data_IF_712668422944
#
_entry.id   IF_712668422944
#
_cell.length_a   1.000
_cell.length_b   1.000
_cell.length_c   1.000
_cell.angle_alpha   90.00
_cell.angle_beta   90.00
_cell.angle_gamma   90.00
#
_symmetry.space_group_name_H-M   'P 1'
#
loop_
_entity.id
_entity.type
_entity.pdbx_description
1 polymer ?
#
# COMPACT_ATOMS: atom_id res chain seq x y z
N UNK A 1 -2.40 -49.41 7.36
CA UNK A 1 -2.77 -47.87 8.12
C UNK A 1 -1.53 -46.85 6.92
N UNK A 2 -2.12 -46.64 5.89
CA UNK A 2 -2.19 -45.08 5.04
C UNK A 2 -2.09 -44.46 6.21
N UNK A 3 -0.70 -43.41 5.95
CA UNK A 3 -0.50 -42.25 6.78
C UNK A 3 -1.76 -40.92 6.33
N UNK A 4 -1.77 -40.08 6.87
CA UNK A 4 -2.96 -38.77 6.39
C UNK A 4 -2.18 -38.06 5.47
N UNK A 5 -3.13 -38.13 4.33
CA UNK A 5 -2.58 -37.05 2.90
C UNK A 5 -3.32 -35.45 4.02
N UNK A 6 -1.81 -34.89 3.50
CA UNK A 6 -1.69 -33.03 3.74
C UNK A 6 -2.16 -32.78 3.31
N UNK A 7 -3.89 -32.09 3.38
CA UNK A 7 -4.51 -31.73 2.09
C UNK A 7 -3.72 -29.76 2.22
N UNK A 8 -3.01 -29.48 1.27
CA UNK A 8 -3.12 -28.10 1.58
C UNK A 8 -4.14 -27.59 0.90
N UNK A 9 -4.65 -26.63 1.78
CA UNK A 9 -5.67 -25.26 1.68
C UNK A 9 -5.37 -24.77 0.40
N UNK A 10 -6.21 -24.90 -0.59
CA UNK A 10 -5.67 -24.08 -1.64
C UNK A 10 -5.74 -22.49 -1.43
N UNK A 11 -4.67 -21.61 -1.38
CA UNK A 11 -4.41 -20.35 -0.95
C UNK A 11 -5.67 -19.45 -1.42
N UNK A 12 -6.21 -18.28 -0.81
CA UNK A 12 -7.02 -17.37 -0.64
C UNK A 12 -6.75 -16.68 -2.06
N UNK A 13 -7.20 -16.89 -3.16
CA UNK A 13 -7.09 -16.06 -4.16
C UNK A 13 -7.61 -14.55 -4.08
N UNK A 14 -6.19 -14.08 -3.82
CA UNK A 14 -6.15 -12.41 -3.50
C UNK A 14 -7.14 -11.88 -4.86
N UNK A 15 -8.36 -11.28 -4.84
CA UNK A 15 -9.18 -10.23 -5.28
C UNK A 15 -7.57 -9.61 -6.62
N UNK A 16 -8.42 -9.57 -7.34
CA UNK A 16 -7.17 -8.49 -8.47
C UNK A 16 -6.75 -7.70 -7.96
N UNK A 17 -5.75 -7.40 -7.84
CA UNK A 17 -5.21 -5.24 -7.63
C UNK A 17 -5.71 -4.96 -8.68
N UNK A 18 -6.10 -3.48 -8.55
CA UNK A 18 -6.86 -2.58 -9.88
C UNK A 18 -6.00 -1.61 -9.94
N UNK A 19 -4.86 -1.68 -10.82
CA UNK A 19 -3.74 0.01 -10.97
C UNK A 19 -5.00 0.55 -11.80
N UNK A 20 -4.59 1.89 -10.86
CA UNK A 20 -5.02 3.36 -11.97
C UNK A 20 -3.83 4.11 -12.09
N UNK A 21 -3.75 4.09 -13.00
CA UNK A 21 -2.39 4.85 -13.79
C UNK A 21 -2.78 6.31 -14.20
N UNK A 22 -2.89 7.46 -13.35
CA UNK A 22 -3.92 8.54 -14.11
C UNK A 22 -3.06 9.37 -14.05
N UNK A 23 -3.02 10.27 -14.99
CA UNK A 23 -2.52 11.50 -15.34
C UNK A 23 -2.73 12.66 -14.58
N UNK A 24 -2.11 13.33 -13.96
CA UNK A 24 -2.19 14.34 -13.18
C UNK A 24 -3.47 15.54 -13.61
N UNK A 25 -3.16 15.59 -15.14
CA UNK A 25 -4.48 16.09 -15.65
C UNK A 25 -5.82 16.34 -15.50
N UNK A 26 -5.81 14.93 -15.41
CA UNK A 26 -7.37 14.64 -15.27
C UNK A 26 -8.17 15.02 -14.22
N UNK A 27 -7.18 15.46 -12.65
CA UNK A 27 -7.81 15.84 -11.52
C UNK A 27 -8.67 17.28 -11.75
N UNK A 28 -9.22 17.52 -12.67
CA UNK A 28 -10.52 18.74 -12.81
C UNK A 28 -11.82 17.25 -11.80
N UNK A 29 -11.38 17.16 -10.92
CA UNK A 29 -12.58 16.43 -10.05
C UNK A 29 -13.48 17.43 -10.11
N UNK A 30 -14.90 17.45 -9.99
CA UNK A 30 -15.86 18.13 -9.33
C UNK A 30 -15.75 18.25 -7.75
N UNK A 31 -15.94 19.71 -7.54
CA UNK A 31 -15.68 19.90 -5.66
C UNK A 31 -16.10 18.87 -5.20
N UNK A 32 -15.48 18.21 -4.20
CA UNK A 32 -15.83 17.09 -2.82
C UNK A 32 -16.99 18.15 -2.16
N UNK A 33 -18.04 17.25 -2.17
CA UNK A 33 -19.13 17.58 -1.48
C UNK A 33 -18.02 17.44 0.21
N UNK A 34 -17.82 18.66 0.51
CA UNK A 34 -17.47 19.08 1.94
C UNK A 34 -18.59 18.47 3.04
N UNK A 35 -18.12 17.14 3.32
CA UNK A 35 -18.52 16.03 4.13
C UNK A 35 -17.73 16.31 5.79
N UNK A 36 -18.24 17.48 6.54
CA UNK A 36 -17.22 17.83 8.08
C UNK A 36 -16.98 16.17 8.47
N UNK A 37 -15.83 16.15 8.47
CA UNK A 37 -15.00 14.69 8.43
C UNK A 37 -14.87 15.20 10.37
N UNK A 38 -15.63 14.19 10.74
CA UNK A 38 -16.08 13.78 12.39
C UNK A 38 -14.93 12.62 12.57
N UNK A 39 -14.11 12.35 13.21
CA UNK A 39 -13.23 10.86 13.34
C UNK A 39 -13.05 9.84 12.52
N UNK A 40 -11.84 9.90 12.19
CA UNK A 40 -11.43 8.89 11.53
C UNK A 40 -10.19 8.14 12.39
N UNK A 41 -9.52 7.19 12.02
CA UNK A 41 -8.65 7.41 13.20
C UNK A 41 -7.09 7.06 11.70
N UNK A 42 -5.90 7.33 13.08
CA UNK A 42 -4.67 7.50 11.73
C UNK A 42 -3.47 6.96 12.87
N UNK A 43 -2.83 5.73 12.11
CA UNK A 43 -2.04 5.05 12.79
C UNK A 43 -0.74 5.25 11.95
N UNK A 44 0.24 5.79 12.49
CA UNK A 44 1.55 6.33 12.18
C UNK A 44 2.61 4.94 11.95
N UNK A 45 3.55 5.19 11.39
CA UNK A 45 4.79 4.45 11.24
C UNK A 45 4.99 2.84 11.94
N UNK A 46 3.71 2.55 10.48
CA UNK A 46 2.70 0.82 11.17
C UNK A 46 4.57 0.32 10.24
N UNK A 47 5.47 -0.93 10.92
CA UNK A 47 6.76 -1.47 10.62
C UNK A 47 5.70 -2.68 9.55
N UNK A 48 6.13 -2.67 8.28
CA UNK A 48 5.53 -3.73 7.52
C UNK A 48 6.41 -4.61 7.32
N UNK A 49 8.00 -4.64 7.59
CA UNK A 49 9.52 -5.30 7.49
C UNK A 49 10.08 -4.98 8.33
N UNK A 50 11.03 -5.63 8.08
CA UNK A 50 12.37 -5.58 9.43
C UNK A 50 13.77 -5.31 8.84
N UNK A 51 14.04 -5.69 7.45
CA UNK A 51 15.29 -5.19 7.18
C UNK A 51 15.58 -4.13 7.28
N UNK A 52 15.06 -3.10 7.23
CA UNK A 52 15.29 -1.38 7.19
C UNK A 52 14.36 -0.71 7.80
N UNK A 53 14.35 0.75 8.59
CA UNK A 53 13.69 1.74 9.58
C UNK A 53 12.87 2.22 8.47
N UNK A 54 13.38 2.18 7.01
CA UNK A 54 12.69 2.85 5.84
C UNK A 54 11.23 1.70 5.90
N UNK A 55 11.18 0.44 6.21
CA UNK A 55 9.84 -0.18 6.20
C UNK A 55 8.60 -0.08 7.04
N UNK A 56 8.15 0.94 6.88
CA UNK A 56 7.21 1.33 7.52
C UNK A 56 5.68 2.44 6.17
N UNK A 57 4.47 2.27 7.22
CA UNK A 57 3.27 2.98 6.80
C UNK A 57 2.75 3.97 7.66
N UNK A 58 1.96 4.78 7.10
CA UNK A 58 0.94 5.17 7.74
C UNK A 58 -0.57 4.97 7.44
N UNK A 59 -1.31 4.84 7.99
CA UNK A 59 -2.92 3.91 7.53
C UNK A 59 -3.47 4.83 7.87
N UNK A 60 -4.41 5.53 7.27
CA UNK A 60 -5.64 6.90 7.32
C UNK A 60 -7.06 5.91 7.09
N UNK A 61 -7.78 5.51 8.31
CA UNK A 61 -8.86 4.84 8.10
C UNK A 61 -9.77 6.09 8.81
N UNK A 62 -11.38 6.18 7.56
CA UNK A 62 -12.22 6.54 7.37
C UNK A 62 -13.32 6.09 8.62
N UNK A 63 -14.47 7.15 9.58
CA UNK A 63 -14.89 6.57 10.34
C UNK A 63 -16.34 6.38 9.44
N UNK A 64 -16.69 5.14 8.86
CA UNK A 64 -17.41 4.88 8.10
C UNK A 64 -17.97 3.38 8.76
N UNK A 65 -19.30 2.98 8.63
CA UNK A 65 -20.58 1.77 9.32
C UNK A 65 -19.85 0.72 8.40
N UNK A 66 -19.45 0.89 7.24
CA UNK A 66 -19.23 -0.23 6.58
C UNK A 66 -17.05 -0.84 6.52
N UNK A 67 -16.83 -2.03 5.96
CA UNK A 67 -15.21 -1.94 5.91
C UNK A 67 -15.03 -0.93 4.63
N UNK A 68 -14.15 -0.02 4.62
CA UNK A 68 -13.63 1.03 3.94
C UNK A 68 -13.15 0.19 2.65
N UNK A 69 -12.76 0.69 1.38
CA UNK A 69 -12.28 -0.07 0.22
C UNK A 69 -10.51 0.85 0.59
N UNK A 70 -9.28 0.05 0.46
CA UNK A 70 -7.92 0.66 0.99
C UNK A 70 -7.64 0.91 -0.52
N UNK A 71 -6.79 2.11 -0.04
CA UNK A 71 -5.70 2.73 -1.18
C UNK A 71 -4.88 3.04 -0.89
N UNK A 72 -3.79 2.36 -1.57
CA UNK A 72 -2.33 2.20 -1.07
C UNK A 72 -1.35 3.14 -1.98
N UNK A 73 -0.63 4.29 -1.62
CA UNK A 73 -0.02 5.25 -2.20
C UNK A 73 0.89 5.20 -2.36
N UNK A 74 1.88 5.11 -3.33
CA UNK A 74 3.33 5.12 -3.21
C UNK A 74 3.73 6.68 -3.79
N UNK A 75 4.71 7.12 -2.77
CA UNK A 75 5.30 8.33 -3.26
C UNK A 75 6.31 8.26 -4.40
N UNK A 76 6.65 9.02 -5.11
CA UNK A 76 7.39 9.96 -6.02
C UNK A 76 9.13 10.19 -5.51
N UNK A 77 9.57 10.66 -6.34
CA UNK A 77 11.07 11.49 -5.71
C UNK A 77 12.15 10.71 -6.42
N UNK A 78 12.13 10.18 -7.63
CA UNK A 78 13.13 9.70 -8.01
C UNK A 78 13.70 8.29 -7.72
N UNK A 79 13.40 7.70 -6.83
CA UNK A 79 13.80 6.73 -5.94
C UNK A 79 14.77 7.02 -4.77
N UNK A 80 15.36 8.55 -4.75
CA UNK A 80 15.92 9.20 -4.16
C UNK A 80 16.21 10.32 -2.94
N UNK A 81 14.72 10.28 -3.16
CA UNK A 81 14.16 11.11 -2.06
C UNK A 81 12.51 11.04 -1.87
N UNK A 82 11.91 12.05 -0.70
CA UNK A 82 10.69 12.15 -0.41
C UNK A 82 10.44 10.69 0.68
N UNK A 83 9.58 10.85 0.85
CA UNK A 83 8.64 9.41 2.14
C UNK A 83 7.32 9.82 2.16
N UNK A 84 6.47 8.68 2.60
CA UNK A 84 5.58 8.34 2.90
C UNK A 84 4.16 9.71 3.82
N UNK A 85 5.20 10.73 4.30
CA UNK A 85 4.74 11.92 4.53
C UNK A 85 4.79 13.41 3.48
N UNK A 86 5.31 12.88 2.50
CA UNK A 86 5.24 13.78 1.75
C UNK A 86 4.24 14.85 1.34
N UNK A 87 4.18 15.93 1.01
CA UNK A 87 3.95 16.82 0.64
C UNK A 87 2.18 16.06 -0.66
N UNK A 88 2.72 15.58 -1.37
CA UNK A 88 2.10 14.64 -2.42
C UNK A 88 0.91 13.67 -1.34
N UNK A 89 1.94 12.84 -0.67
CA UNK A 89 0.95 11.65 0.28
C UNK A 89 0.68 12.62 0.64
N UNK A 90 0.41 13.63 1.87
CA UNK A 90 -0.65 14.22 2.16
C UNK A 90 -1.87 14.54 1.92
N UNK A 91 -2.00 15.42 0.69
CA UNK A 91 -2.55 15.68 -0.98
C UNK A 91 -3.90 14.37 -0.79
N UNK A 92 -3.33 13.81 -1.28
CA UNK A 92 -3.87 12.02 -1.76
C UNK A 92 -4.59 11.72 -0.84
N UNK A 93 -4.36 11.27 0.38
CA UNK A 93 -4.78 10.50 1.21
C UNK A 93 -5.79 11.57 2.03
N UNK A 94 -6.05 12.51 1.88
CA UNK A 94 -6.89 13.32 2.05
C UNK A 94 -8.10 13.49 1.39
N UNK A 95 -7.56 13.59 0.44
CA UNK A 95 -8.79 13.68 -0.88
C UNK A 95 -9.11 12.05 -1.09
N UNK A 96 -9.00 10.77 -0.62
CA UNK A 96 -9.41 9.61 -0.84
C UNK A 96 -10.25 9.39 0.40
N UNK A 97 -9.60 9.87 1.26
CA UNK A 97 -10.19 9.24 2.81
C UNK A 97 -11.59 10.17 2.78
N UNK A 98 -11.64 11.32 2.28
CA UNK A 98 -12.61 12.51 1.97
C UNK A 98 -13.60 11.89 1.49
N UNK A 99 -13.49 10.76 0.47
CA UNK A 99 -14.40 9.82 0.06
C UNK A 99 -14.50 8.48 0.54
N UNK A 100 -14.53 8.31 1.69
CA UNK A 100 -14.33 6.81 2.15
C UNK A 100 -13.64 6.11 2.17
N UNK A 101 -12.28 6.23 1.85
CA UNK A 101 -11.31 5.26 1.03
C UNK A 101 -10.63 5.42 2.74
N UNK A 102 -10.21 4.15 3.06
CA UNK A 102 -9.08 3.84 3.97
C UNK A 102 -7.75 4.11 3.38
N UNK A 103 -6.49 4.65 3.28
CA UNK A 103 -5.43 5.18 2.46
C UNK A 103 -4.56 4.52 3.33
N UNK A 104 -3.46 3.50 2.65
CA UNK A 104 -1.79 3.82 2.98
C UNK A 104 -1.08 4.14 2.58
N UNK A 105 -0.07 5.36 2.67
CA UNK A 105 0.72 5.79 2.13
C UNK A 105 2.26 4.86 2.92
N UNK A 106 3.15 4.52 1.67
CA UNK A 106 3.97 3.36 1.85
C UNK A 106 4.86 4.35 1.84
N UNK A 107 6.12 3.95 3.05
CA UNK A 107 7.33 4.64 2.54
C UNK A 107 8.29 3.15 2.14
N UNK A 108 9.61 3.08 1.74
CA UNK A 108 10.13 2.64 1.24
C UNK A 108 12.12 2.73 0.71
N UNK A 109 12.87 1.68 1.41
CA UNK A 109 14.20 1.94 1.00
C UNK A 109 14.84 2.99 -0.56
N UNK A 110 15.44 3.69 -0.01
CA UNK A 110 15.83 4.68 -1.20
C UNK A 110 17.23 4.15 -2.10
N UNK A 111 17.48 4.83 -2.88
CA UNK A 111 18.42 4.08 -4.09
C UNK A 111 20.00 4.58 -2.96
N UNK A 112 19.89 5.77 -1.98
CA UNK A 112 21.13 5.85 -1.42
C UNK A 112 20.86 4.98 -0.45
N UNK A 113 19.98 3.99 0.06
CA UNK A 113 20.27 3.08 1.13
C UNK A 113 20.29 1.89 0.27
N UNK A 114 19.76 1.35 -0.56
CA UNK A 114 19.48 0.26 -1.19
C UNK A 114 19.19 0.33 -2.78
N UNK A 115 19.99 -0.61 -3.46
CA UNK A 115 20.14 -1.04 -4.78
C UNK A 115 19.06 -1.54 -5.43
N UNK A 116 18.15 -1.42 -6.43
CA UNK A 116 17.40 -2.21 -7.15
C UNK A 116 17.72 -3.94 -7.14
N UNK A 117 16.34 -4.54 -6.53
CA UNK A 117 14.97 -3.87 -6.75
C UNK A 117 14.53 -3.63 -5.00
N UNK A 118 15.17 -3.17 -4.31
CA UNK A 118 15.07 -3.44 -2.53
C UNK A 118 13.61 -2.60 -2.65
N UNK A 119 13.38 -1.29 -3.48
CA UNK A 119 12.19 -0.67 -3.44
C UNK A 119 10.75 -0.89 -3.72
N UNK A 120 10.86 -2.54 -5.14
CA UNK A 120 10.04 -3.05 -5.67
C UNK A 120 9.72 -3.99 -4.31
N UNK A 121 10.70 -4.62 -3.75
CA UNK A 121 10.98 -5.63 -2.68
C UNK A 121 9.94 -4.84 -1.59
N UNK A 122 10.43 -3.61 -0.85
CA UNK A 122 9.20 -3.27 -0.13
C UNK A 122 7.79 -2.85 0.04
N UNK A 123 7.22 -2.27 -1.59
CA UNK A 123 6.06 -1.91 -1.48
C UNK A 123 5.41 -3.08 -2.11
N UNK A 124 5.86 -4.27 -2.55
CA UNK A 124 5.29 -5.78 -2.72
C UNK A 124 5.25 -6.22 -0.77
N UNK A 125 5.61 -6.34 0.14
CA UNK A 125 5.81 -6.18 1.16
C UNK A 125 4.56 -5.84 1.82
N UNK A 126 4.77 -4.24 1.66
CA UNK A 126 3.56 -3.52 2.06
C UNK A 126 2.28 -3.76 1.84
N UNK A 127 2.50 -4.39 0.23
CA UNK A 127 1.02 -4.52 -0.46
C UNK A 127 0.81 -6.28 0.30
N UNK A 128 1.27 -7.34 0.81
CA UNK A 128 1.19 -8.43 1.39
C UNK A 128 0.92 -7.90 2.91
N UNK A 129 1.66 -7.05 3.33
CA UNK A 129 1.38 -7.26 4.43
C UNK A 129 -0.11 -6.31 5.06
N UNK A 130 -0.56 -5.52 4.37
CA UNK A 130 -1.83 -4.58 4.05
C UNK A 130 -3.12 -5.46 3.74
N UNK A 131 -2.50 -6.56 2.86
CA UNK A 131 -3.53 -7.77 2.56
C UNK A 131 -4.01 -8.57 3.11
N UNK A 132 -2.88 -8.90 4.79
CA UNK A 132 -3.22 -9.63 5.84
C UNK A 132 -3.80 -8.62 6.79
N UNK A 133 -4.60 -7.76 7.15
CA UNK A 133 -4.57 -7.04 7.68
C UNK A 133 -6.04 -6.09 7.93
N UNK A 134 -6.91 -6.57 6.81
CA UNK A 134 -7.95 -6.33 6.80
C UNK A 134 -8.82 -6.01 8.31
N UNK A 135 -9.00 -6.76 8.54
CA UNK A 135 -9.78 -7.70 9.85
C UNK A 135 -9.27 -6.73 11.15
N UNK A 136 -7.73 -6.56 11.22
CA UNK A 136 -6.99 -5.87 12.42
C UNK A 136 -7.12 -4.60 12.46
N UNK A 137 -7.62 -4.09 11.40
CA UNK A 137 -7.46 -2.13 11.11
C UNK A 137 -9.11 -1.95 10.61
N UNK A 138 -9.88 -2.65 10.03
CA UNK A 138 -11.53 -2.60 9.78
C UNK A 138 -11.76 -2.04 8.51
N UNK A 139 -10.72 -2.52 7.24
CA UNK A 139 -10.59 -2.29 5.97
C UNK A 139 -10.87 -3.49 4.98
N UNK A 140 -11.50 -3.11 3.84
CA UNK A 140 -11.81 -4.36 2.77
C UNK A 140 -10.74 -4.55 1.86
N UNK A 141 -10.01 -5.92 2.68
CA UNK A 141 -9.11 -6.12 1.44
C UNK A 141 -9.37 -6.88 -0.48
N UNK A 142 -10.19 -7.54 -0.11
CA UNK A 142 -11.19 -7.74 -1.72
C UNK A 142 -11.56 -6.66 -2.22
N UNK A 143 -11.31 -5.11 -1.94
CA UNK A 143 -11.46 -3.75 -2.84
C UNK A 143 -10.32 -3.01 -2.26
N UNK A 144 -8.90 -3.24 -3.13
CA UNK A 144 -7.75 -2.72 -3.05
C UNK A 144 -7.07 -2.37 -4.13
N UNK A 145 -7.05 -1.01 -4.26
CA UNK A 145 -6.23 -0.45 -5.16
C UNK A 145 -5.11 0.02 -5.07
N UNK A 146 -4.21 0.20 -5.67
CA UNK A 146 -2.41 1.03 -5.45
C UNK A 146 -2.12 2.22 -6.86
N UNK A 147 -2.26 3.26 -6.07
CA UNK A 147 -1.78 4.29 -6.68
C UNK A 147 -0.57 4.94 -6.66
N UNK A 148 0.77 4.94 -7.35
CA UNK A 148 1.53 6.18 -7.18
C UNK A 148 1.77 7.37 -8.11
N UNK A 149 3.06 8.17 -7.55
CA UNK A 149 2.97 9.25 -9.04
C UNK A 149 5.02 8.93 -9.22
N UNK A 150 5.20 9.48 -10.21
CA UNK A 150 6.65 9.25 -10.69
C UNK A 150 7.33 7.87 -10.91
N UNK A 151 8.20 7.84 -9.64
CA UNK A 151 8.80 6.63 -9.25
C UNK A 151 8.02 5.72 -8.58
N UNK A 152 6.91 6.68 -7.85
CA UNK A 152 5.97 5.59 -7.07
C UNK A 152 4.58 4.86 -7.81
N UNK A 153 4.59 5.51 -9.44
CA UNK A 153 3.65 5.21 -9.84
C UNK A 153 4.62 3.68 -10.91
N UNK A 154 6.21 4.45 -11.06
CA UNK A 154 6.42 2.79 -11.67
C UNK A 154 6.57 1.74 -10.78
N UNK A 155 6.95 1.71 -9.24
CA UNK A 155 6.62 0.85 -7.96
C UNK A 155 5.57 0.32 -8.12
N UNK A 156 4.04 1.07 -8.17
CA UNK A 156 3.06 0.62 -8.11
C UNK A 156 2.64 -0.54 -9.28
N UNK A 157 3.17 -0.21 -10.39
CA UNK A 157 2.85 -0.67 -11.63
C UNK A 157 3.69 -1.91 -11.37
N UNK A 158 4.70 -2.22 -11.17
CA UNK A 158 5.52 -3.41 -10.58
C UNK A 158 5.12 -3.84 -10.06
N UNK A 159 4.63 -3.87 -8.61
CA UNK A 159 4.10 -4.16 -7.42
C UNK A 159 2.32 -5.31 -8.50
N UNK A 160 2.14 -4.75 -8.85
CA UNK A 160 0.60 -4.84 -9.31
C UNK A 160 0.55 -5.93 -10.68
N UNK A 161 1.53 -5.69 -11.70
CA UNK A 161 1.47 -6.30 -13.15
C UNK A 161 2.63 -7.93 -12.73
N UNK A 162 3.33 -7.58 -11.27
CA UNK A 162 4.73 -9.06 -11.42
C UNK A 162 3.74 -9.65 -10.18
N UNK A 163 4.20 -10.94 -10.71
CA UNK A 163 3.53 -12.19 -9.80
C UNK A 163 4.32 -12.19 -8.54
N UNK A 164 3.57 -12.55 -7.48
CA UNK A 164 3.90 -13.01 -6.06
C UNK A 164 5.73 -13.20 -5.58
N UNK A 165 6.12 -13.81 -6.04
CA UNK A 165 7.89 -14.54 -6.53
C UNK A 165 8.51 -13.42 -6.87
N UNK A 166 8.26 -13.03 -8.12
CA UNK A 166 8.92 -11.62 -8.96
C UNK A 166 9.15 -11.02 -7.44
N UNK A 167 10.23 -9.92 -7.40
CA UNK A 167 10.76 -9.35 -6.68
C UNK A 167 10.10 -9.38 -4.92
N UNK A 168 9.81 -11.13 -4.41
CA UNK A 168 9.28 -11.25 -3.47
C UNK A 168 10.28 -10.67 -2.36
N UNK A 169 11.40 -10.22 -2.14
CA UNK A 169 12.68 -10.08 -1.74
C UNK A 169 13.20 -11.19 -0.99
N UNK A 170 14.80 -11.39 -0.34
CA UNK A 170 15.19 -11.97 0.47
C UNK A 170 14.25 -11.90 1.97
N UNK A 171 14.14 -12.59 2.66
CA UNK A 171 14.49 -12.43 4.04
C UNK A 171 15.52 -11.85 4.51
N UNK A 172 14.94 -10.71 4.96
CA UNK A 172 16.00 -9.99 6.20
C UNK A 172 16.87 -11.25 7.25
N UNK A 173 17.69 -11.54 6.80
CA UNK A 173 18.59 -12.73 7.90
C UNK A 173 19.06 -11.56 8.63
N UNK A 174 18.84 -11.43 9.75
CA UNK A 174 18.83 -10.89 11.37
C UNK A 174 20.57 -11.45 11.19
N UNK A 175 21.46 -10.38 11.27
CA UNK A 175 22.69 -10.09 11.38
C UNK A 175 23.19 -10.47 12.88
#
# INVERSE_FOLDING_TARGET
PMPAQNRVHPAARTAPLRVFVDNMTALNLAPCPKAPWAGGRVLRHIAYGDCSPAQWLNLYLPDTPLPAPLLILVHGGGFVTNDAESRQARLMYRFFRDRGYACATVNYRLAGEARFPAAIEDVKAAVRFLGQQGQTYGYDTGRTAIWGESAGAYLAAMAALTDDDTFAGTPCLGE
#
